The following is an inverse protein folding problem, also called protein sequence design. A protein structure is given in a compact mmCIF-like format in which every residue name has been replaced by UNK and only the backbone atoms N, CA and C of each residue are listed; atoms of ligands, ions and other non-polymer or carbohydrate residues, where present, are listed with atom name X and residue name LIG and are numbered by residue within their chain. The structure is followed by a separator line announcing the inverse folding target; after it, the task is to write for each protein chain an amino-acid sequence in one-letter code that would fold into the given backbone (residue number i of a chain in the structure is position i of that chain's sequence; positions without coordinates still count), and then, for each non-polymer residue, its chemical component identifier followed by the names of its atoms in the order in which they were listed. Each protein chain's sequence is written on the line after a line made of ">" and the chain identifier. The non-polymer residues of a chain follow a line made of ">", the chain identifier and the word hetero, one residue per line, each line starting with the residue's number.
data_IF_823155140422
#
_entry.id   IF_823155140422
#
_cell.length_a   1.000
_cell.length_b   1.000
_cell.length_c   1.000
_cell.angle_alpha   90.00
_cell.angle_beta   90.00
_cell.angle_gamma   90.00
#
_symmetry.space_group_name_H-M   'P 1'
#
loop_
_entity.id
_entity.type
_entity.pdbx_description
1 polymer ?
#
# COMPACT_ATOMS: atom_id res chain seq x y z
N UNK A 1 2.68 30.13 -59.57
CA UNK A 1 2.87 30.68 -58.21
C UNK A 1 2.09 30.89 -57.19
N UNK A 2 0.59 31.05 -58.17
CA UNK A 2 -0.20 31.44 -57.42
C UNK A 2 -1.22 29.95 -56.59
N UNK A 3 -0.97 29.20 -56.78
CA UNK A 3 -1.62 27.93 -56.54
C UNK A 3 -0.90 27.25 -55.07
N UNK A 4 0.36 27.34 -54.62
CA UNK A 4 1.16 27.19 -53.87
C UNK A 4 1.21 28.07 -52.94
N UNK A 5 0.85 29.11 -53.14
CA UNK A 5 0.85 30.34 -51.88
C UNK A 5 -0.56 30.77 -51.19
N UNK A 6 -1.33 29.63 -52.53
CA UNK A 6 -2.78 29.63 -51.32
C UNK A 6 -3.04 28.58 -51.50
N UNK A 7 -2.16 27.49 -51.37
CA UNK A 7 -2.18 26.02 -50.62
C UNK A 7 -1.30 26.33 -49.04
N UNK A 8 -0.08 27.28 -49.39
CA UNK A 8 0.28 27.12 -48.00
C UNK A 8 -0.29 27.89 -46.85
N UNK A 9 -1.12 29.27 -47.32
CA UNK A 9 -2.05 30.30 -46.52
C UNK A 9 -3.24 29.44 -45.91
N UNK A 10 -3.83 28.97 -46.69
CA UNK A 10 -5.26 27.90 -45.89
C UNK A 10 -4.42 26.79 -45.22
N UNK A 11 -3.68 26.16 -45.24
CA UNK A 11 -3.29 24.94 -44.31
C UNK A 11 -2.00 26.07 -42.92
N UNK A 12 -1.71 27.14 -43.00
CA UNK A 12 -1.67 27.92 -41.75
C UNK A 12 -3.26 28.46 -41.14
N UNK A 13 -3.81 28.68 -41.72
CA UNK A 13 -4.97 29.23 -41.38
C UNK A 13 -5.78 27.61 -40.42
N UNK A 14 -5.69 26.84 -40.85
CA UNK A 14 -6.43 25.05 -40.42
C UNK A 14 -4.98 24.72 -38.74
N UNK A 15 -3.97 25.01 -39.20
CA UNK A 15 -3.15 25.22 -37.82
C UNK A 15 -3.29 26.08 -37.39
N UNK A 16 -3.46 27.67 -37.15
CA UNK A 16 -3.75 28.20 -35.97
C UNK A 16 -5.74 27.84 -35.71
N UNK A 17 -6.52 27.33 -36.55
CA UNK A 17 -7.84 27.40 -36.13
C UNK A 17 -7.75 25.96 -34.94
N UNK A 18 -6.88 24.88 -35.80
CA UNK A 18 -6.39 23.89 -34.47
C UNK A 18 -5.84 24.13 -33.32
N UNK A 19 -4.91 25.17 -33.31
CA UNK A 19 -3.90 25.53 -32.36
C UNK A 19 -4.75 26.15 -31.67
N UNK A 20 -5.93 27.28 -31.74
CA UNK A 20 -6.84 28.09 -31.26
C UNK A 20 -7.83 27.08 -30.38
N UNK A 21 -8.61 26.20 -30.81
CA UNK A 21 -9.75 24.73 -30.72
C UNK A 21 -8.70 24.30 -29.55
N UNK A 22 -7.50 23.74 -29.71
CA UNK A 22 -6.48 23.18 -28.64
C UNK A 22 -6.38 23.90 -27.26
N UNK A 23 -6.09 25.59 -27.67
CA UNK A 23 -5.68 26.23 -26.46
C UNK A 23 -7.07 27.10 -25.46
N UNK A 24 -8.40 26.36 -26.39
CA UNK A 24 -9.69 27.24 -25.60
C UNK A 24 -10.45 26.09 -24.84
N UNK A 25 -9.83 25.05 -24.53
CA UNK A 25 -10.52 24.13 -23.49
C UNK A 25 -10.14 24.14 -22.03
N UNK A 26 -9.89 25.09 -21.49
CA UNK A 26 -9.36 25.90 -20.52
C UNK A 26 -10.49 25.68 -19.00
N UNK A 27 -11.28 24.50 -18.54
CA UNK A 27 -12.48 24.48 -17.68
C UNK A 27 -12.17 26.24 -16.71
N UNK A 28 -13.12 26.86 -16.82
CA UNK A 28 -13.37 27.61 -15.13
C UNK A 28 -13.86 27.05 -13.96
N UNK A 29 -12.68 26.52 -13.74
CA UNK A 29 -12.14 26.04 -11.84
C UNK A 29 -13.39 27.15 -11.20
N UNK A 30 -14.46 26.47 -10.94
CA UNK A 30 -14.99 26.83 -9.54
C UNK A 30 -14.31 27.22 -8.63
N UNK A 31 -13.96 28.28 -7.85
CA UNK A 31 -13.26 28.11 -6.30
C UNK A 31 -14.50 28.26 -5.49
N UNK A 32 -14.69 26.98 -5.36
CA UNK A 32 -15.36 26.29 -3.70
C UNK A 32 -14.38 26.34 -2.66
N UNK A 33 -14.01 27.30 -2.28
CA UNK A 33 -13.27 27.16 -0.97
C UNK A 33 -13.92 26.87 0.68
N UNK A 34 -13.70 25.84 0.41
CA UNK A 34 -13.83 24.99 2.18
C UNK A 34 -12.41 25.22 2.56
N UNK A 35 -12.43 26.37 2.82
CA UNK A 35 -11.07 26.74 4.36
C UNK A 35 -10.57 25.56 5.12
N UNK A 36 -10.29 24.67 5.01
CA UNK A 36 -9.67 23.28 5.94
C UNK A 36 -8.86 24.03 6.66
N UNK A 37 -9.25 24.80 8.03
CA UNK A 37 -8.24 25.16 8.81
C UNK A 37 -7.83 23.94 9.65
N UNK A 38 -6.65 23.55 8.77
CA UNK A 38 -5.41 22.78 8.99
C UNK A 38 -5.13 23.15 10.07
N UNK A 39 -4.99 22.63 11.33
CA UNK A 39 -4.81 22.78 12.51
C UNK A 39 -3.43 22.57 12.68
N UNK A 40 -2.92 23.52 12.09
CA UNK A 40 -1.11 23.00 12.11
C UNK A 40 -0.36 22.75 13.49
N UNK A 41 -0.82 21.68 14.57
CA UNK A 41 -0.14 21.92 15.78
C UNK A 41 -0.71 20.62 16.81
N UNK A 42 -0.80 19.66 15.69
CA UNK A 42 -0.79 17.94 16.34
C UNK A 42 -0.44 17.13 15.25
N UNK A 43 0.75 17.28 14.71
CA UNK A 43 1.73 16.27 13.47
C UNK A 43 2.89 15.58 14.83
N UNK A 44 3.26 16.73 15.48
CA UNK A 44 4.39 16.73 16.19
C UNK A 44 4.11 15.53 17.27
N UNK A 45 3.28 15.31 17.69
CA UNK A 45 2.85 14.63 19.15
C UNK A 45 2.56 12.75 18.95
N UNK A 46 2.50 12.78 17.46
CA UNK A 46 2.10 11.41 17.59
C UNK A 46 3.68 10.88 16.94
N UNK A 47 4.58 11.41 16.10
CA UNK A 47 5.74 10.96 15.85
C UNK A 47 6.93 10.44 17.14
N UNK A 48 6.84 11.20 18.36
CA UNK A 48 7.60 11.47 19.09
C UNK A 48 8.14 10.12 20.28
N UNK A 49 6.69 9.43 20.27
CA UNK A 49 6.87 8.33 21.22
C UNK A 49 5.95 6.78 21.01
N UNK A 50 6.46 6.78 19.92
CA UNK A 50 6.04 5.21 19.37
C UNK A 50 6.92 4.34 19.11
N UNK A 51 7.83 3.95 19.43
CA UNK A 51 9.14 3.16 18.97
C UNK A 51 8.31 2.38 17.79
N UNK A 52 8.43 2.10 16.53
CA UNK A 52 7.16 1.12 15.85
C UNK A 52 7.33 0.00 16.57
N UNK A 53 5.99 -0.29 17.09
CA UNK A 53 5.10 -1.25 17.43
C UNK A 53 5.22 -2.40 16.66
N UNK A 54 5.83 -2.34 15.36
CA UNK A 54 5.42 -3.45 14.10
C UNK A 54 7.39 -3.38 13.57
N UNK A 55 8.08 -2.59 14.66
CA UNK A 55 9.40 -2.82 13.77
C UNK A 55 9.69 -4.44 14.79
N UNK A 56 10.51 -5.16 13.57
CA UNK A 56 10.59 -7.11 13.59
C UNK A 56 12.18 -7.02 13.22
N UNK A 57 12.90 -7.99 13.56
CA UNK A 57 14.17 -8.42 13.37
C UNK A 57 14.16 -9.98 13.51
N UNK A 58 14.89 -10.09 12.43
CA UNK A 58 15.40 -11.66 12.24
C UNK A 58 16.74 -12.09 12.65
N UNK A 59 17.23 -13.24 13.07
CA UNK A 59 18.38 -13.47 13.60
C UNK A 59 18.90 -14.52 12.37
N UNK A 60 20.67 -14.05 11.75
CA UNK A 60 21.13 -13.88 11.04
C UNK A 60 22.45 -14.69 11.48
N UNK A 61 22.84 -16.17 11.29
CA UNK A 61 23.75 -16.32 10.85
C UNK A 61 24.97 -15.67 10.07
N UNK A 62 25.78 -15.01 10.15
CA UNK A 62 27.08 -14.50 9.77
C UNK A 62 28.16 -16.26 9.53
N UNK A 63 28.99 -15.57 8.07
CA UNK A 63 29.55 -16.36 7.46
C UNK A 63 30.66 -17.54 8.85
N UNK A 64 30.21 -18.85 8.78
CA UNK A 64 30.09 -19.98 10.40
C UNK A 64 29.72 -19.03 10.99
N UNK A 65 28.65 -19.01 11.26
CA UNK A 65 27.28 -19.15 12.09
C UNK A 65 26.35 -19.88 13.03
N UNK A 66 26.10 -19.63 14.30
CA UNK A 66 25.83 -20.39 15.21
C UNK A 66 24.76 -21.66 14.75
N UNK A 67 24.72 -23.04 14.93
CA UNK A 67 24.03 -24.05 14.77
C UNK A 67 22.60 -23.70 15.32
N UNK A 68 22.75 -23.56 16.13
CA UNK A 68 21.42 -23.08 17.52
C UNK A 68 20.70 -21.84 16.20
N UNK A 69 21.52 -21.03 15.69
CA UNK A 69 20.50 -20.14 14.75
C UNK A 69 20.02 -20.81 13.32
N UNK A 70 20.83 -21.42 13.06
CA UNK A 70 20.62 -21.94 11.85
C UNK A 70 19.22 -23.16 11.73
N UNK A 71 18.85 -23.36 13.21
CA UNK A 71 18.02 -24.47 13.52
C UNK A 71 16.83 -23.48 13.76
N UNK A 72 16.58 -22.29 13.74
CA UNK A 72 15.39 -21.04 14.41
C UNK A 72 14.69 -21.21 12.85
N UNK A 73 13.35 -21.21 13.01
CA UNK A 73 12.72 -21.16 11.62
C UNK A 73 13.03 -19.49 11.17
N UNK A 74 12.92 -19.43 9.94
CA UNK A 74 13.15 -18.73 9.24
C UNK A 74 12.03 -17.38 9.05
N UNK A 75 11.67 -16.65 10.54
CA UNK A 75 10.55 -15.84 10.04
C UNK A 75 11.26 -14.65 11.07
N UNK A 76 9.90 -13.28 10.67
CA UNK A 76 10.61 -12.40 11.71
C UNK A 76 9.65 -12.47 12.93
N UNK A 77 10.77 -11.92 14.05
CA UNK A 77 9.79 -11.51 15.51
C UNK A 77 9.88 -9.96 15.10
N UNK A 78 8.61 -9.72 16.67
CA UNK A 78 8.46 -8.26 17.00
C UNK A 78 9.98 -8.18 17.38
N UNK A 79 10.13 -7.16 18.33
CA UNK A 79 11.89 -7.02 18.78
C UNK A 79 11.39 -7.45 20.24
N UNK A 80 10.19 -7.63 20.60
CA UNK A 80 10.12 -8.18 22.07
C UNK A 80 9.73 -9.60 22.36
N UNK A 81 9.64 -10.21 21.58
CA UNK A 81 9.41 -11.49 20.78
C UNK A 81 10.80 -12.06 20.42
N UNK A 82 11.61 -11.40 20.03
CA UNK A 82 13.04 -11.65 19.36
C UNK A 82 14.01 -12.55 20.74
N UNK A 83 13.84 -14.13 20.37
CA UNK A 83 15.59 -14.67 21.36
C UNK A 83 16.69 -13.51 21.57
N UNK A 84 16.72 -13.65 23.05
CA UNK A 84 18.30 -12.52 22.66
C UNK A 84 19.53 -13.62 22.54
N UNK A 85 20.22 -12.87 21.76
CA UNK A 85 21.93 -13.42 21.23
C UNK A 85 22.87 -13.40 22.33
N UNK A 86 23.38 -14.27 23.11
CA UNK A 86 23.33 -15.34 22.14
C UNK A 86 22.59 -16.38 22.96
N UNK A 87 21.74 -17.31 21.95
CA UNK A 87 20.93 -18.33 22.07
C UNK A 87 21.84 -19.35 23.48
N UNK A 88 20.68 -20.05 24.26
CA UNK A 88 21.13 -21.17 25.05
C UNK A 88 21.82 -21.66 24.48
N UNK A 89 21.68 -22.32 23.61
CA UNK A 89 22.14 -23.78 23.08
C UNK A 89 23.22 -23.28 22.03
N UNK A 90 24.27 -22.05 21.77
CA UNK A 90 25.09 -21.63 21.35
C UNK A 90 26.75 -22.15 22.00
N UNK A 91 27.09 -23.01 21.47
CA UNK A 91 28.35 -23.89 21.36
C UNK A 91 29.45 -22.83 20.90
N UNK A 92 29.27 -21.91 20.63
CA UNK A 92 30.36 -21.28 19.97
C UNK A 92 31.13 -20.30 21.21
N UNK A 93 32.71 -20.46 21.41
CA UNK A 93 33.29 -19.76 22.48
C UNK A 93 33.33 -17.79 22.41
N UNK A 94 32.53 -17.46 20.85
CA UNK A 94 32.48 -16.15 20.39
C UNK A 94 31.01 -16.09 19.37
N UNK A 95 30.09 -15.69 19.92
CA UNK A 95 28.55 -15.37 18.88
C UNK A 95 28.79 -14.15 17.54
N UNK A 96 29.02 -14.56 16.29
CA UNK A 96 28.64 -13.10 15.75
C UNK A 96 27.65 -13.68 14.90
N UNK A 97 26.24 -13.65 15.64
CA UNK A 97 25.31 -13.86 14.96
C UNK A 97 24.28 -12.62 15.18
N UNK A 98 23.81 -12.38 14.10
CA UNK A 98 23.22 -10.36 14.12
C UNK A 98 21.88 -10.28 13.93
N UNK A 99 21.17 -9.54 14.51
CA UNK A 99 19.67 -8.96 14.29
C UNK A 99 19.64 -8.45 12.97
N UNK A 100 18.89 -8.58 11.96
CA UNK A 100 18.51 -8.01 10.51
C UNK A 100 17.23 -7.14 11.31
N UNK A 101 17.01 -6.15 10.98
CA UNK A 101 16.03 -5.20 11.57
C UNK A 101 15.07 -4.87 10.22
N UNK A 102 13.52 -4.90 10.44
CA UNK A 102 12.70 -4.93 9.58
C UNK A 102 11.62 -3.70 9.86
N UNK A 103 10.75 -3.05 9.35
CA UNK A 103 9.72 -2.17 9.68
C UNK A 103 8.49 -3.10 10.47
N UNK A 104 7.99 -3.97 9.71
CA UNK A 104 6.92 -4.83 10.05
C UNK A 104 7.49 -6.17 9.85
N UNK A 105 6.52 -7.23 10.79
CA UNK A 105 7.34 -8.92 10.84
C UNK A 105 6.37 -9.46 9.36
N UNK A 106 5.16 -8.94 9.19
CA UNK A 106 4.26 -9.06 7.65
C UNK A 106 5.17 -9.21 6.33
N UNK A 107 5.25 -10.44 5.99
CA UNK A 107 6.11 -10.48 4.41
C UNK A 107 5.31 -9.43 3.18
N UNK A 108 6.20 -8.76 2.68
CA UNK A 108 5.63 -7.30 1.82
C UNK A 108 4.88 -8.42 0.48
N UNK A 109 3.74 -8.39 0.33
CA UNK A 109 3.07 -8.90 -0.92
C UNK A 109 2.08 -10.12 0.19
N UNK A 110 2.60 -10.47 1.34
CA UNK A 110 1.43 -11.57 1.74
C UNK A 110 0.41 -11.01 2.60
N UNK A 111 -0.20 -9.58 2.32
CA UNK A 111 -0.89 -8.77 2.86
C UNK A 111 -2.15 -9.00 1.66
N UNK A 112 -2.91 -9.45 2.10
CA UNK A 112 -4.50 -10.56 1.39
C UNK A 112 -5.04 -8.95 0.59
N UNK A 113 -5.01 -7.77 1.69
CA UNK A 113 -5.50 -6.62 1.42
C UNK A 113 -5.39 -5.84 0.00
N UNK A 114 -3.71 -6.45 -0.70
CA UNK A 114 -3.30 -5.99 -1.92
C UNK A 114 -3.65 -6.40 -2.87
N UNK A 115 -4.41 -7.51 -3.14
CA UNK A 115 -4.74 -7.57 -4.34
C UNK A 115 -7.05 -8.38 -4.07
N UNK A 116 -7.01 -6.78 -3.82
CA UNK A 116 -8.60 -7.00 -3.61
C UNK A 116 -9.27 -7.59 -5.15
N UNK A 117 -8.83 -7.01 -6.59
CA UNK A 117 -9.43 -7.52 -8.02
C UNK A 117 -9.32 -8.85 -7.81
N UNK A 118 -8.20 -9.90 -7.94
CA UNK A 118 -8.52 -11.29 -8.25
C UNK A 118 -9.57 -11.77 -7.36
N UNK A 119 -9.80 -11.65 -6.08
CA UNK A 119 -10.26 -12.21 -4.96
C UNK A 119 -11.86 -11.65 -5.55
N UNK A 120 -11.89 -10.62 -6.00
CA UNK A 120 -13.74 -10.09 -6.42
C UNK A 120 -13.89 -11.07 -7.95
N UNK A 121 -12.61 -10.63 -8.81
CA UNK A 121 -13.24 -11.14 -10.21
C UNK A 121 -13.56 -12.67 -10.06
N UNK A 122 -12.74 -13.44 -9.34
CA UNK A 122 -13.48 -15.22 -9.14
C UNK A 122 -14.43 -15.13 -8.43
N UNK A 123 -15.03 -14.16 -7.81
CA UNK A 123 -16.20 -14.46 -7.24
C UNK A 123 -17.21 -14.11 -7.73
N UNK A 124 -16.77 -12.94 -8.66
CA UNK A 124 -18.04 -12.39 -9.73
C UNK A 124 -18.30 -13.35 -10.90
N UNK A 125 -17.42 -14.23 -11.21
CA UNK A 125 -17.60 -15.16 -11.91
C UNK A 125 -18.38 -16.61 -11.75
N UNK A 126 -17.96 -16.92 -10.07
CA UNK A 126 -18.64 -18.24 -9.92
C UNK A 126 -19.73 -18.04 -8.95
N UNK A 127 -20.42 -16.43 -9.04
CA UNK A 127 -21.90 -16.27 -8.24
C UNK A 127 -22.93 -16.78 -9.03
N UNK A 128 -23.91 -17.38 -8.83
CA UNK A 128 -25.01 -18.04 -9.62
C UNK A 128 -26.03 -17.33 -8.95
N UNK A 129 -26.06 -16.10 -8.81
CA UNK A 129 -27.53 -15.21 -8.13
C UNK A 129 -27.40 -15.00 -6.84
N UNK A 130 -27.84 -13.82 -6.30
CA UNK A 130 -28.42 -13.60 -5.17
C UNK A 130 -28.89 -14.29 -3.96
N UNK A 131 -27.59 -14.69 -2.94
CA UNK A 131 -27.82 -15.90 -2.05
C UNK A 131 -28.21 -14.86 -0.62
N UNK A 132 -28.24 -13.79 -0.87
CA UNK A 132 -28.40 -13.37 1.10
C UNK A 132 -30.04 -13.32 0.91
N UNK A 133 -30.38 -14.12 1.75
CA UNK A 133 -31.80 -14.05 2.52
C UNK A 133 -32.14 -12.59 3.44
N UNK A 134 -32.58 -12.11 2.89
CA UNK A 134 -32.95 -10.68 3.52
C UNK A 134 -33.86 -10.39 4.62
N UNK A 135 -34.32 -11.53 5.56
CA UNK A 135 -34.29 -11.71 6.95
C UNK A 135 -32.97 -11.44 7.74
N UNK A 136 -32.79 -10.06 8.78
CA UNK A 136 -31.73 -10.40 9.41
C UNK A 136 -31.77 -10.66 10.56
N UNK A 137 -30.77 -10.39 11.61
CA UNK A 137 -30.32 -11.29 12.76
C UNK A 137 -31.04 -10.59 14.21
N UNK A 138 -31.83 -9.45 13.67
CA UNK A 138 -32.42 -8.52 15.31
C UNK A 138 -34.44 -9.73 15.41
N UNK A 139 -34.53 -9.94 16.46
CA UNK A 139 -35.47 -10.53 16.95
C UNK A 139 -36.84 -9.70 16.19
N UNK A 140 -37.04 -8.75 15.87
CA UNK A 140 -37.96 -7.89 15.15
C UNK A 140 -37.84 -8.84 13.81
N UNK A 141 -36.71 -8.99 12.83
CA UNK A 141 -36.73 -9.21 11.84
C UNK A 141 -37.47 -10.71 11.23
N UNK A 142 -37.83 -11.23 12.88
CA UNK A 142 -38.63 -12.84 12.68
C UNK A 142 -40.37 -12.56 13.04
N UNK A 143 -41.00 -11.10 13.48
CA UNK A 143 -42.42 -10.70 13.73
C UNK A 143 -43.07 -10.99 13.02
N UNK A 144 -42.95 -10.60 11.53
CA UNK A 144 -43.50 -10.53 10.60
C UNK A 144 -44.04 -12.06 9.83
N UNK A 145 -44.81 -12.70 9.54
CA UNK A 145 -45.02 -13.85 8.90
C UNK A 145 -46.67 -13.79 8.37
#
# INVERSE_FOLDING_TARGET
>A
MGIIVTSLAVFAIFVLLVFFLWRGIGSPGTAGGFADKRHKGRRKDLAASTRNRYHAVTVSPMEGGCEAVRNLPNRRYLVDEAPLLPLPNCTRQRCDCKYVHYQDRRDPGSDRRQSPGAAIESYLLRDKGERRNPRGRRREDWAVA
#
